data_IF_903183304173
#
_entry.id   IF_903183304173
#
_cell.length_a   1.000
_cell.length_b   1.000
_cell.length_c   1.000
_cell.angle_alpha   90.00
_cell.angle_beta   90.00
_cell.angle_gamma   90.00
#
_symmetry.space_group_name_H-M   'P 1'
#
loop_
_entity.id
_entity.type
_entity.pdbx_description
1 polymer ?
#
# COMPACT_ATOMS: atom_id res chain seq x y z
N UNK A 1 -15.31 5.20 28.94
CA UNK A 1 -15.58 6.32 29.30
C UNK A 1 -16.89 7.22 28.22
N UNK A 2 -18.16 7.38 28.66
CA UNK A 2 -19.24 7.70 27.55
C UNK A 2 -19.10 9.51 27.63
N UNK A 3 -19.16 9.81 26.20
CA UNK A 3 -19.70 10.58 25.40
C UNK A 3 -20.78 11.00 25.07
N UNK A 4 -21.33 12.14 25.29
CA UNK A 4 -22.43 12.49 25.11
C UNK A 4 -22.48 12.89 23.70
N UNK A 5 -22.12 12.91 22.57
CA UNK A 5 -22.35 12.40 20.90
C UNK A 5 -22.75 11.34 20.63
N UNK A 6 -23.38 10.66 21.09
CA UNK A 6 -24.50 9.29 21.02
C UNK A 6 -25.47 9.27 20.37
N UNK A 7 -26.28 10.48 20.28
CA UNK A 7 -27.28 10.76 19.24
C UNK A 7 -27.85 11.04 18.05
N UNK A 8 -26.57 11.38 17.21
CA UNK A 8 -26.67 10.58 16.03
C UNK A 8 -26.40 9.10 15.34
N UNK A 9 -27.39 8.93 14.36
CA UNK A 9 -27.23 8.00 13.53
C UNK A 9 -25.63 7.49 12.98
N UNK A 10 -24.95 8.21 12.82
CA UNK A 10 -24.09 7.65 12.02
C UNK A 10 -22.83 7.58 13.48
N UNK A 11 -23.24 8.30 14.52
CA UNK A 11 -22.07 7.63 15.54
C UNK A 11 -22.74 6.13 16.08
N UNK A 12 -23.88 5.95 15.94
CA UNK A 12 -23.92 4.43 16.75
C UNK A 12 -23.36 3.58 15.92
N UNK A 13 -23.47 4.06 14.30
CA UNK A 13 -22.78 2.90 13.04
C UNK A 13 -21.78 2.72 12.85
N UNK A 14 -21.00 3.88 13.78
CA UNK A 14 -19.47 4.20 13.98
C UNK A 14 -18.85 3.28 14.81
N UNK A 15 -19.47 2.92 16.11
CA UNK A 15 -19.65 2.51 17.60
C UNK A 15 -19.34 0.88 16.96
N UNK A 16 -20.62 0.56 15.97
CA UNK A 16 -20.58 -0.75 15.78
C UNK A 16 -19.88 -1.05 14.99
N UNK A 17 -19.33 -0.47 14.50
CA UNK A 17 -17.96 -0.79 13.32
C UNK A 17 -16.94 -1.38 14.05
N UNK A 18 -16.63 -0.14 15.18
CA UNK A 18 -15.90 0.11 15.78
C UNK A 18 -15.61 -1.61 17.14
N UNK A 19 -16.57 -1.66 17.52
CA UNK A 19 -17.33 -2.86 18.39
C UNK A 19 -16.74 -4.32 17.35
N UNK A 20 -17.25 -4.46 15.99
CA UNK A 20 -17.31 -5.01 15.51
C UNK A 20 -15.70 -5.60 15.26
N UNK A 21 -14.72 -4.46 14.94
CA UNK A 21 -13.33 -4.78 14.35
C UNK A 21 -12.40 -4.80 15.63
N UNK A 22 -13.04 -4.49 16.92
CA UNK A 22 -12.18 -5.26 18.14
C UNK A 22 -12.59 -6.59 18.40
N UNK A 23 -13.62 -7.24 18.35
CA UNK A 23 -14.11 -8.02 18.46
C UNK A 23 -13.55 -9.31 17.71
N UNK A 24 -13.32 -8.63 16.20
CA UNK A 24 -12.47 -9.63 15.40
C UNK A 24 -10.94 -10.15 15.64
N UNK A 25 -10.71 -8.54 15.97
CA UNK A 25 -8.92 -8.75 16.47
C UNK A 25 -9.20 -9.72 17.83
N UNK A 26 -10.07 -9.54 18.72
CA UNK A 26 -9.27 -10.55 19.86
C UNK A 26 -10.03 -11.90 20.05
N UNK A 27 -11.23 -12.40 18.98
CA UNK A 27 -11.27 -13.43 18.46
C UNK A 27 -10.03 -14.13 17.90
N UNK A 28 -9.93 -13.42 16.89
CA UNK A 28 -8.30 -14.65 16.55
C UNK A 28 -7.46 -14.06 16.36
N UNK A 29 -7.10 -13.56 17.67
CA UNK A 29 -5.77 -13.13 18.42
C UNK A 29 -5.08 -11.88 17.05
N UNK A 30 -5.76 -11.26 16.15
CA UNK A 30 -5.04 -10.52 15.17
C UNK A 30 -4.53 -9.02 15.77
N UNK A 31 -3.11 -8.76 15.84
CA UNK A 31 -2.49 -7.70 15.71
C UNK A 31 -2.79 -6.69 14.65
N UNK A 32 -3.42 -5.36 15.49
CA UNK A 32 -4.05 -3.73 14.43
C UNK A 32 -2.62 -3.53 14.04
N UNK A 33 -2.25 -3.16 13.03
CA UNK A 33 -1.68 -2.31 12.25
C UNK A 33 -1.62 -1.00 11.68
N UNK A 34 -0.95 -0.07 11.63
CA UNK A 34 -1.09 1.28 10.80
C UNK A 34 -0.82 0.74 9.38
N UNK A 35 -1.85 1.53 8.72
CA UNK A 35 -1.05 1.10 6.73
C UNK A 35 -1.66 2.21 6.38
N UNK A 36 -0.81 2.34 5.22
CA UNK A 36 -0.78 3.74 3.89
C UNK A 36 -0.47 2.81 2.69
N UNK A 37 -1.61 3.05 1.79
CA UNK A 37 -0.83 2.46 0.73
C UNK A 37 -1.16 4.04 -0.31
N UNK A 38 -0.19 3.88 -1.36
CA UNK A 38 -0.09 5.33 -2.09
C UNK A 38 0.39 4.10 -3.26
N UNK A 39 -0.48 5.21 -4.92
CA UNK A 39 0.69 5.04 -6.10
C UNK A 39 0.63 5.75 -6.37
N UNK A 40 2.01 6.18 -6.85
CA UNK A 40 3.49 7.33 -7.25
C UNK A 40 3.37 7.13 -8.71
N UNK A 41 2.98 8.15 -9.73
CA UNK A 41 3.06 7.92 -11.19
C UNK A 41 4.14 9.07 -11.66
N UNK A 42 4.60 8.55 -12.42
CA UNK A 42 6.06 10.09 -13.22
C UNK A 42 6.03 9.59 -14.58
N UNK A 43 5.85 10.72 -15.51
CA UNK A 43 6.17 10.57 -16.77
C UNK A 43 6.82 11.84 -17.28
N UNK A 44 7.58 12.18 -17.64
CA UNK A 44 8.68 13.21 -18.69
C UNK A 44 7.58 14.10 -19.57
N UNK A 45 6.48 13.42 -20.10
CA UNK A 45 5.39 13.99 -21.01
C UNK A 45 4.26 14.30 -19.63
N UNK A 46 3.36 15.19 -19.65
CA UNK A 46 2.40 15.90 -19.34
C UNK A 46 1.17 15.51 -19.83
N UNK A 47 1.04 14.99 -21.17
CA UNK A 47 -0.10 14.61 -21.80
C UNK A 47 -0.47 12.51 -21.42
N UNK A 48 0.85 11.98 -21.09
CA UNK A 48 1.01 10.71 -20.71
C UNK A 48 0.83 10.64 -19.10
N UNK A 49 1.37 11.72 -18.67
CA UNK A 49 0.81 11.74 -16.86
C UNK A 49 -0.36 11.61 -16.62
N UNK A 50 -1.69 12.52 -17.65
CA UNK A 50 -2.91 12.79 -17.25
C UNK A 50 -3.32 11.31 -17.58
N UNK A 51 -3.08 10.80 -19.07
CA UNK A 51 -3.66 9.41 -19.28
C UNK A 51 -2.81 8.38 -17.61
N UNK A 52 -2.11 8.20 -17.55
CA UNK A 52 -1.79 7.63 -15.90
C UNK A 52 -2.46 7.87 -15.12
N UNK A 53 -2.96 8.78 -14.98
CA UNK A 53 -3.79 9.41 -13.64
C UNK A 53 -5.38 9.17 -13.84
N UNK A 54 -5.43 9.14 -14.91
CA UNK A 54 -7.24 8.38 -15.28
C UNK A 54 -7.39 6.82 -15.37
N UNK A 55 -5.78 6.50 -16.01
CA UNK A 55 -5.63 4.56 -15.55
C UNK A 55 -5.58 4.14 -13.93
N UNK A 56 -4.97 4.75 -13.13
CA UNK A 56 -5.06 4.47 -11.50
C UNK A 56 -5.98 5.03 -10.70
N UNK A 57 -6.72 5.92 -11.63
CA UNK A 57 -8.23 6.21 -11.00
C UNK A 57 -9.60 5.33 -11.10
N UNK A 58 -9.21 4.83 -12.38
CA UNK A 58 -10.05 4.15 -12.56
C UNK A 58 -10.20 2.41 -12.08
N UNK A 59 -8.30 1.64 -11.89
CA UNK A 59 -8.33 0.63 -11.09
C UNK A 59 -8.64 0.93 -10.09
N UNK A 60 -8.66 2.20 -9.31
CA UNK A 60 -9.07 1.99 -7.93
C UNK A 60 -10.29 2.18 -7.75
N UNK A 61 -11.40 2.88 -8.66
CA UNK A 61 -12.36 2.83 -8.66
C UNK A 61 -13.08 1.37 -8.87
N UNK A 62 -12.41 0.55 -9.36
CA UNK A 62 -12.77 -0.85 -9.76
C UNK A 62 -12.80 -1.87 -8.38
N UNK A 63 -11.59 -1.48 -7.60
CA UNK A 63 -11.57 -2.02 -6.09
C UNK A 63 -12.79 -1.16 -5.41
N UNK A 64 -13.80 -0.35 -5.84
CA UNK A 64 -14.32 0.18 -4.77
C UNK A 64 -13.30 0.79 -3.74
N UNK A 65 -12.30 0.98 -4.35
CA UNK A 65 -11.81 2.29 -3.11
C UNK A 65 -11.86 3.66 -4.13
N UNK A 66 -12.30 4.72 -3.23
CA UNK A 66 -12.65 6.10 -3.79
C UNK A 66 -10.87 7.24 -3.44
N UNK A 67 -10.56 7.03 -4.95
CA UNK A 67 -9.14 7.69 -4.94
C UNK A 67 -8.91 9.41 -4.36
N UNK A 68 -8.34 9.14 -3.86
CA UNK A 68 -8.05 10.54 -3.39
C UNK A 68 -6.80 11.11 -3.58
N UNK A 69 -6.62 12.30 -4.94
CA UNK A 69 -5.57 12.86 -5.29
C UNK A 69 -4.70 13.87 -4.54
N UNK A 70 -3.60 13.27 -3.31
CA UNK A 70 -2.78 14.56 -2.48
C UNK A 70 -2.20 15.28 -3.48
N UNK A 71 -2.02 16.98 -3.19
CA UNK A 71 -1.57 17.55 -3.77
C UNK A 71 -0.93 18.21 -3.03
N UNK A 72 -0.90 18.34 -1.67
CA UNK A 72 -0.12 19.10 -1.01
C UNK A 72 0.83 18.35 0.15
N UNK A 73 0.48 17.25 0.44
CA UNK A 73 1.44 16.42 1.12
C UNK A 73 1.99 15.33 0.14
N UNK A 74 2.26 15.67 -1.02
CA UNK A 74 3.01 14.95 -1.93
C UNK A 74 4.28 14.48 -1.29
N UNK A 75 5.19 15.93 -1.10
CA UNK A 75 6.87 15.59 -0.88
C UNK A 75 6.77 14.90 0.51
N UNK A 76 5.93 15.51 1.30
CA UNK A 76 6.13 14.39 2.60
C UNK A 76 5.74 13.19 2.22
N UNK A 77 4.84 12.55 1.52
CA UNK A 77 4.23 11.43 0.97
C UNK A 77 5.57 10.57 0.80
N UNK A 78 6.07 10.95 -0.26
CA UNK A 78 7.18 10.70 -1.46
C UNK A 78 8.44 10.82 0.05
N UNK A 79 8.93 11.35 0.82
CA UNK A 79 9.93 11.68 1.87
C UNK A 79 9.71 10.69 2.89
N UNK A 80 8.57 10.36 2.90
CA UNK A 80 8.28 9.35 3.77
C UNK A 80 8.17 7.92 4.04
N UNK A 81 8.30 7.95 1.97
CA UNK A 81 8.98 6.46 1.39
C UNK A 81 10.20 6.13 1.58
N UNK A 82 11.28 6.80 1.51
CA UNK A 82 12.23 6.69 1.56
C UNK A 82 12.36 5.61 2.95
N UNK A 83 13.03 4.40 3.18
CA UNK A 83 14.15 3.53 4.04
C UNK A 83 14.45 4.97 5.07
N UNK A 84 14.10 4.54 6.29
CA UNK A 84 14.47 4.60 7.42
C UNK A 84 13.64 6.18 7.30
N UNK A 85 13.13 6.61 7.01
CA UNK A 85 12.66 7.84 6.81
C UNK A 85 10.91 8.15 7.55
N UNK A 86 10.44 6.56 7.71
CA UNK A 86 8.54 6.16 8.24
C UNK A 86 8.61 7.11 9.39
N UNK A 87 9.57 7.90 10.00
CA UNK A 87 8.67 8.89 11.49
C UNK A 87 8.61 9.98 10.95
N UNK A 88 8.53 10.57 9.89
CA UNK A 88 7.96 11.89 9.11
C UNK A 88 6.75 11.36 8.55
N UNK A 89 6.59 10.40 8.42
CA UNK A 89 5.42 10.01 7.91
C UNK A 89 3.89 10.87 8.68
N UNK A 90 3.08 11.17 8.03
CA UNK A 90 1.92 12.27 9.17
C UNK A 90 0.91 11.33 9.51
N UNK A 91 0.78 11.03 10.42
CA UNK A 91 -0.23 10.14 11.44
C UNK A 91 -1.29 10.33 10.90
N UNK A 92 -2.23 11.14 10.37
CA UNK A 92 -3.37 11.36 9.76
C UNK A 92 -3.34 10.81 8.65
N UNK A 93 -2.22 10.03 7.76
CA UNK A 93 -2.50 9.23 6.26
C UNK A 93 -2.59 7.70 6.53
N UNK A 94 -2.76 7.45 7.61
CA UNK A 94 -2.72 5.99 7.68
C UNK A 94 -3.84 6.22 8.32
N UNK A 95 -4.17 4.27 8.22
CA UNK A 95 -5.41 3.82 9.04
C UNK A 95 -5.34 2.48 9.60
N UNK A 96 -6.45 1.85 10.44
CA UNK A 96 -6.03 0.79 11.45
C UNK A 96 -6.91 -0.41 10.13
N UNK A 97 -5.72 -1.09 10.45
CA UNK A 97 -6.50 -2.74 9.57
C UNK A 97 -5.43 -4.22 10.42
N UNK A 98 -6.04 -5.20 9.96
CA UNK A 98 -4.66 -6.08 10.66
C UNK A 98 -3.86 -6.34 9.38
N UNK A 99 -2.46 -7.29 9.76
CA UNK A 99 -2.07 -7.82 8.79
C UNK A 99 -1.49 -8.23 7.46
N UNK A 100 -2.58 -8.95 7.79
CA UNK A 100 -3.08 -10.15 6.67
C UNK A 100 -3.96 -9.42 5.58
N UNK A 101 -4.72 -8.50 5.53
CA UNK A 101 -5.15 -7.31 4.63
C UNK A 101 -4.13 -6.29 4.25
N UNK A 102 -2.99 -5.98 5.35
CA UNK A 102 -2.39 -4.73 5.07
C UNK A 102 -1.46 -5.15 4.22
N UNK A 103 -0.70 -6.87 3.90
CA UNK A 103 -0.29 -7.41 3.44
C UNK A 103 -0.80 -8.03 2.05
N UNK A 104 -2.15 -8.28 1.81
CA UNK A 104 -3.00 -8.04 0.56
C UNK A 104 -2.11 -6.95 -0.97
N UNK A 105 -2.35 -6.01 0.11
CA UNK A 105 -1.88 -4.36 -0.83
C UNK A 105 -0.61 -4.10 -1.12
N UNK A 106 0.51 -4.87 -0.39
CA UNK A 106 1.42 -4.77 -0.81
C UNK A 106 2.00 -5.49 -2.19
N UNK A 107 2.71 -4.64 -3.14
CA UNK A 107 2.87 -5.23 -4.18
C UNK A 107 4.42 -4.64 -4.56
N UNK A 108 5.65 -5.75 -5.08
CA UNK A 108 6.44 -5.41 -5.50
C UNK A 108 7.01 -5.45 -6.70
N UNK A 109 7.51 -4.80 -7.80
CA UNK A 109 7.88 -5.11 -9.19
C UNK A 109 8.02 -6.18 -10.05
N UNK A 110 8.56 -6.82 -9.06
CA UNK A 110 8.37 -8.63 -9.94
C UNK A 110 7.58 -9.24 -9.51
N UNK A 111 6.75 -9.27 -10.45
CA UNK A 111 5.47 -10.23 -9.76
C UNK A 111 5.77 -11.81 -10.31
N UNK A 112 7.26 -11.83 -11.24
CA UNK A 112 7.59 -13.47 -11.21
C UNK A 112 8.65 -14.01 -11.26
N UNK A 113 9.75 -12.93 -10.68
CA UNK A 113 11.01 -13.42 -11.23
C UNK A 113 11.80 -12.94 -9.79
N UNK A 114 12.90 -13.66 -9.49
CA UNK A 114 13.41 -13.18 -8.19
C UNK A 114 14.74 -12.17 -8.49
N UNK A 115 14.97 -11.78 -7.28
CA UNK A 115 15.54 -10.41 -7.82
C UNK A 115 16.49 -10.51 -7.85
N UNK A 116 18.27 -10.22 -8.46
CA UNK A 116 19.13 -10.45 -8.59
C UNK A 116 20.04 -10.30 -7.75
N UNK A 117 19.87 -9.77 -6.42
CA UNK A 117 20.68 -9.53 -5.55
C UNK A 117 21.35 -10.47 -4.81
N UNK A 118 21.88 -10.72 -3.75
CA UNK A 118 22.56 -12.13 -2.98
C UNK A 118 21.74 -12.04 -1.61
N UNK A 119 21.06 -10.22 -1.70
CA UNK A 119 20.26 -10.32 -0.09
C UNK A 119 19.25 -9.88 -0.56
N UNK A 120 17.78 -10.38 0.59
CA UNK A 120 16.06 -10.52 -0.09
C UNK A 120 15.65 -11.30 0.88
N UNK A 121 14.64 -11.06 0.99
CA UNK A 121 13.25 -11.68 1.70
C UNK A 121 12.39 -12.95 0.86
N UNK A 122 12.74 -14.05 0.74
CA UNK A 122 11.78 -15.22 0.17
C UNK A 122 10.53 -14.76 1.03
N UNK A 123 9.69 -14.78 -0.73
CA UNK A 123 8.58 -14.68 -0.73
C UNK A 123 7.24 -15.25 -1.59
N UNK A 124 6.38 -15.09 -1.89
CA UNK A 124 5.41 -16.12 -2.99
C UNK A 124 5.11 -15.25 -3.73
N UNK A 125 4.83 -15.56 -4.48
CA UNK A 125 3.84 -15.08 -5.84
C UNK A 125 2.56 -15.36 -5.91
N UNK A 126 1.88 -14.13 -5.79
CA UNK A 126 0.34 -14.43 -5.18
C UNK A 126 -0.41 -15.24 -6.15
N UNK A 127 -0.29 -15.19 -7.05
CA UNK A 127 -0.90 -15.72 -8.31
C UNK A 127 -0.82 -17.18 -8.84
N UNK A 128 0.64 -17.23 -8.72
CA UNK A 128 1.07 -18.77 -9.12
C UNK A 128 1.31 -19.67 -7.93
N UNK A 129 1.54 -18.73 -6.78
CA UNK A 129 2.18 -19.56 -5.58
C UNK A 129 3.73 -20.09 -5.81
N UNK A 130 4.30 -19.01 -6.47
CA UNK A 130 5.81 -20.04 -7.06
C UNK A 130 6.54 -19.25 -5.63
N UNK A 131 7.63 -19.60 -4.92
CA UNK A 131 8.35 -18.82 -4.51
C UNK A 131 9.38 -18.27 -4.95
N UNK A 132 9.64 -16.56 -4.68
CA UNK A 132 10.42 -15.53 -4.67
C UNK A 132 11.25 -14.68 -3.90
N UNK A 133 12.54 -15.12 -4.75
CA UNK A 133 13.55 -14.04 -3.69
C UNK A 133 13.59 -12.45 -4.07
N UNK A 134 13.74 -11.98 -2.97
CA UNK A 134 12.96 -10.45 -3.10
C UNK A 134 13.91 -9.54 -2.59
N UNK A 135 14.65 -8.35 -3.24
CA UNK A 135 15.75 -7.69 -2.49
C UNK A 135 14.80 -5.93 -2.47
N UNK A 136 13.83 -5.92 -1.12
CA UNK A 136 13.82 -4.37 -0.85
C UNK A 136 14.46 -3.44 -0.59
N UNK A 137 16.08 -3.10 -0.89
CA UNK A 137 17.03 -2.39 -0.02
C UNK A 137 17.56 -2.09 -1.58
N UNK A 138 18.38 -3.29 -1.64
CA UNK A 138 20.10 -2.99 -2.76
C UNK A 138 19.89 -2.88 -3.86
N UNK A 139 19.15 -3.89 -4.26
CA UNK A 139 18.92 -3.62 -5.74
C UNK A 139 18.10 -2.30 -6.33
N UNK A 140 16.88 -1.78 -5.66
CA UNK A 140 16.47 -0.46 -5.95
C UNK A 140 17.15 0.11 -5.76
N UNK A 141 18.28 0.67 -4.97
CA UNK A 141 19.15 1.56 -4.60
C UNK A 141 19.97 1.71 -5.93
N UNK A 142 20.17 0.00 -6.42
CA UNK A 142 21.90 0.60 -7.58
C UNK A 142 20.98 1.02 -9.01
N UNK A 143 20.04 1.63 -8.97
CA UNK A 143 19.01 1.98 -10.08
C UNK A 143 18.73 0.61 -11.43
N UNK A 144 17.29 0.13 -10.84
CA UNK A 144 16.81 -0.87 -11.55
C UNK A 144 16.60 0.19 -12.71
N UNK A 145 17.23 0.07 -14.02
CA UNK A 145 17.20 -0.50 -15.30
C UNK A 145 16.19 -1.48 -14.99
N UNK A 146 14.78 -0.86 -16.09
CA UNK A 146 13.92 -1.89 -16.19
C UNK A 146 14.36 -3.02 -16.90
N UNK A 147 14.37 -4.52 -16.18
CA UNK A 147 14.51 -5.39 -17.21
C UNK A 147 14.15 -5.63 -18.21
N UNK A 148 15.08 -5.26 -19.47
CA UNK A 148 14.98 -5.47 -20.91
C UNK A 148 13.92 -6.68 -21.11
N UNK A 149 12.79 -6.99 -21.69
CA UNK A 149 12.23 -7.43 -22.03
C UNK A 149 12.79 -8.24 -23.24
N UNK A 150 13.56 -9.54 -23.16
CA UNK A 150 14.13 -10.41 -24.01
C UNK A 150 13.31 -11.15 -23.72
N UNK A 151 12.47 -11.45 -24.49
CA UNK A 151 11.43 -12.32 -25.47
C UNK A 151 12.80 -13.41 -25.82
N UNK A 152 12.75 -14.41 -24.78
CA UNK A 152 13.77 -15.73 -25.50
C UNK A 152 12.56 -17.05 -24.88
N UNK A 153 11.71 -17.54 -26.19
CA UNK A 153 11.20 -18.86 -25.94
C UNK A 153 11.60 -19.79 -24.90
#
# INVERSE_FOLDING_TARGET
>A
MQSLSRYSRSNSINREWIDQYLNEAHSYGLTSVRAHFNVMAWSDDAEELKHIKNDVGSQLASMECVPRHNTIDCPTLYWAAIPGNAADFPAEESFHTFIEQAVCLFTEETNYRNSLSPFGIKMVDRLTGKPLHLDISDLPMNGASPPTVTSSY
#
